data_IF_812109057270
#
_entry.id   IF_812109057270
#
_cell.length_a   1.000
_cell.length_b   1.000
_cell.length_c   1.000
_cell.angle_alpha   90.00
_cell.angle_beta   90.00
_cell.angle_gamma   90.00
#
_symmetry.space_group_name_H-M   'P 1'
#
loop_
_entity.id
_entity.type
_entity.pdbx_description
1 polymer ?
#
# COMPACT_ATOMS: atom_id res chain seq x y z
N UNK A 1 -13.69 -7.05 -18.97
CA UNK A 1 -14.15 -8.22 -19.29
C UNK A 1 -13.88 -10.05 -19.43
N UNK A 2 -12.81 -10.11 -19.54
CA UNK A 2 -12.67 -11.89 -19.17
C UNK A 2 -13.10 -12.32 -17.68
N UNK A 3 -13.31 -11.73 -16.95
CA UNK A 3 -14.07 -12.31 -15.44
C UNK A 3 -15.23 -12.35 -15.83
N UNK A 4 -16.07 -11.90 -16.27
CA UNK A 4 -17.63 -11.36 -16.18
C UNK A 4 -18.22 -12.49 -17.67
N UNK A 5 -16.89 -12.41 -18.60
CA UNK A 5 -17.38 -13.74 -19.42
C UNK A 5 -17.47 -14.95 -19.01
N UNK A 6 -16.13 -15.02 -18.56
CA UNK A 6 -16.08 -16.39 -17.71
C UNK A 6 -16.59 -17.09 -16.77
N UNK A 7 -17.21 -15.66 -15.73
CA UNK A 7 -18.38 -16.32 -15.11
C UNK A 7 -19.60 -16.47 -15.69
N UNK A 8 -20.30 -15.79 -16.88
CA UNK A 8 -21.02 -16.08 -17.59
C UNK A 8 -21.03 -18.25 -17.84
N UNK A 9 -20.09 -18.30 -18.83
CA UNK A 9 -19.48 -19.58 -19.01
C UNK A 9 -19.63 -20.72 -18.27
N UNK A 10 -19.21 -20.38 -16.84
CA UNK A 10 -19.27 -20.84 -15.88
C UNK A 10 -20.88 -21.52 -15.34
N UNK A 11 -21.50 -20.05 -15.18
CA UNK A 11 -23.12 -20.46 -14.60
C UNK A 11 -23.71 -20.99 -15.87
N UNK A 12 -23.27 -20.91 -17.22
CA UNK A 12 -24.29 -22.05 -18.22
C UNK A 12 -23.61 -23.51 -18.34
N UNK A 13 -22.66 -23.56 -18.23
CA UNK A 13 -22.06 -24.99 -17.47
C UNK A 13 -22.47 -25.81 -16.60
N UNK A 14 -22.50 -24.55 -15.14
CA UNK A 14 -23.45 -25.16 -14.38
C UNK A 14 -24.79 -25.74 -14.37
N UNK A 15 -25.51 -24.84 -15.05
CA UNK A 15 -26.83 -24.54 -15.12
C UNK A 15 -27.39 -25.92 -16.06
N UNK A 16 -26.63 -26.40 -17.21
CA UNK A 16 -26.55 -27.88 -17.77
C UNK A 16 -26.25 -28.98 -17.22
N UNK A 17 -25.19 -29.01 -16.40
CA UNK A 17 -24.98 -29.87 -15.12
C UNK A 17 -26.06 -30.15 -14.15
N UNK A 18 -26.11 -29.48 -13.62
CA UNK A 18 -27.20 -29.25 -12.56
C UNK A 18 -28.86 -29.68 -13.10
N UNK A 19 -28.93 -29.28 -13.94
CA UNK A 19 -30.75 -29.36 -14.79
C UNK A 19 -30.27 -31.41 -15.14
N UNK A 20 -29.42 -31.83 -15.44
CA UNK A 20 -29.36 -32.84 -15.98
C UNK A 20 -28.63 -33.80 -14.67
N UNK A 21 -28.80 -33.84 -14.05
CA UNK A 21 -28.52 -34.22 -12.88
C UNK A 21 -29.53 -34.10 -11.96
N UNK A 22 -30.44 -33.41 -11.47
CA UNK A 22 -31.77 -33.19 -11.34
C UNK A 22 -32.68 -33.70 -11.86
N UNK A 23 -32.81 -33.81 -13.35
CA UNK A 23 -33.66 -34.37 -13.92
C UNK A 23 -33.17 -35.89 -13.88
N UNK A 24 -32.37 -36.56 -13.74
CA UNK A 24 -31.93 -37.71 -13.48
C UNK A 24 -32.41 -38.18 -11.93
N UNK A 25 -31.90 -37.60 -11.25
CA UNK A 25 -32.62 -37.96 -10.10
C UNK A 25 -33.98 -38.00 -9.65
N UNK A 26 -34.67 -37.18 -10.73
CA UNK A 26 -36.61 -36.79 -10.35
C UNK A 26 -36.67 -38.30 -11.19
N UNK A 27 -36.28 -38.01 -12.51
CA UNK A 27 -36.79 -39.18 -13.21
C UNK A 27 -36.41 -40.88 -13.03
N UNK A 28 -35.69 -41.15 -12.81
CA UNK A 28 -35.02 -42.61 -12.65
C UNK A 28 -34.95 -42.97 -11.01
N UNK A 29 -36.34 -42.14 -10.09
CA UNK A 29 -36.31 -43.01 -9.44
C UNK A 29 -36.73 -44.60 -8.91
N UNK A 30 -36.44 -45.37 -8.20
CA UNK A 30 -37.16 -47.11 -8.23
C UNK A 30 -37.85 -46.98 -8.35
N UNK A 31 -39.26 -46.03 -7.79
CA UNK A 31 -40.50 -45.78 -8.05
C UNK A 31 -40.99 -45.99 -9.15
N UNK A 32 -39.90 -44.89 -10.70
CA UNK A 32 -40.81 -44.85 -11.45
C UNK A 32 -39.82 -45.48 -12.77
N UNK A 33 -38.22 -45.98 -12.11
CA UNK A 33 -37.82 -47.12 -12.85
C UNK A 33 -37.61 -48.06 -12.16
N UNK A 34 -38.83 -49.37 -12.56
CA UNK A 34 -38.64 -50.81 -11.96
C UNK A 34 -37.23 -51.45 -13.12
N UNK A 35 -37.36 -51.56 -13.93
CA UNK A 35 -36.17 -52.05 -14.80
C UNK A 35 -35.41 -51.14 -15.23
N UNK A 36 -34.04 -50.79 -14.08
CA UNK A 36 -33.35 -50.27 -14.83
C UNK A 36 -32.32 -50.39 -15.91
N UNK A 37 -31.88 -49.49 -17.06
CA UNK A 37 -30.63 -50.27 -17.56
C UNK A 37 -29.56 -51.25 -17.14
N UNK A 38 -29.28 -51.90 -18.04
CA UNK A 38 -27.94 -52.82 -17.74
C UNK A 38 -26.27 -51.88 -18.16
N UNK A 39 -26.74 -51.09 -18.99
CA UNK A 39 -25.60 -50.28 -19.70
C UNK A 39 -25.22 -49.16 -18.17
N UNK A 40 -23.42 -49.88 -18.63
CA UNK A 40 -22.16 -49.54 -17.67
C UNK A 40 -21.30 -48.83 -18.36
N UNK A 41 -21.22 -48.97 -19.90
CA UNK A 41 -20.16 -48.15 -20.33
C UNK A 41 -20.36 -47.59 -21.33
N UNK A 42 -19.63 -46.75 -21.93
CA UNK A 42 -20.20 -45.94 -23.38
C UNK A 42 -18.28 -45.56 -23.70
N UNK A 43 -17.91 -46.51 -24.65
CA UNK A 43 -16.40 -45.33 -25.41
C UNK A 43 -16.75 -44.19 -25.78
N UNK A 44 -17.79 -44.40 -26.68
CA UNK A 44 -18.31 -43.30 -27.94
C UNK A 44 -17.93 -42.18 -26.57
N UNK A 45 -19.32 -41.98 -25.93
CA UNK A 45 -19.49 -40.45 -24.93
C UNK A 45 -18.19 -40.83 -23.78
N UNK A 46 -17.64 -41.58 -23.43
CA UNK A 46 -16.15 -41.19 -23.05
C UNK A 46 -15.42 -40.08 -23.48
N UNK A 47 -14.86 -40.65 -24.47
CA UNK A 47 -14.17 -40.22 -25.82
C UNK A 47 -14.90 -39.29 -25.97
N UNK A 48 -15.67 -38.91 -26.22
CA UNK A 48 -16.75 -37.41 -26.26
C UNK A 48 -16.91 -36.68 -25.31
N UNK A 49 -16.72 -36.66 -24.16
CA UNK A 49 -16.37 -36.19 -22.72
C UNK A 49 -15.02 -35.63 -22.26
N UNK A 50 -13.93 -36.57 -22.49
CA UNK A 50 -12.49 -35.97 -22.91
C UNK A 50 -12.30 -35.28 -23.93
N UNK A 51 -12.34 -35.29 -25.31
CA UNK A 51 -12.35 -34.57 -26.25
C UNK A 51 -12.37 -32.97 -26.39
N UNK A 52 -14.06 -32.95 -25.93
CA UNK A 52 -14.94 -31.35 -25.91
C UNK A 52 -13.68 -31.05 -25.14
N UNK A 53 -13.31 -31.01 -23.41
CA UNK A 53 -12.87 -30.19 -22.98
C UNK A 53 -11.36 -29.68 -23.23
N UNK A 54 -11.22 -30.85 -23.78
CA UNK A 54 -9.61 -30.67 -24.22
C UNK A 54 -9.33 -29.64 -25.13
N UNK A 55 -10.00 -30.03 -26.17
CA UNK A 55 -10.66 -28.92 -27.50
C UNK A 55 -10.58 -27.69 -26.60
N UNK A 56 -11.83 -27.34 -26.03
CA UNK A 56 -11.74 -25.97 -24.98
C UNK A 56 -10.74 -25.69 -24.61
N UNK A 57 -10.07 -26.50 -23.57
CA UNK A 57 -8.68 -26.48 -23.22
C UNK A 57 -7.28 -25.57 -24.04
N UNK A 58 -6.99 -26.39 -25.07
CA UNK A 58 -6.20 -25.64 -26.19
C UNK A 58 -6.90 -24.25 -26.64
N UNK A 59 -8.37 -24.10 -26.94
CA UNK A 59 -8.41 -22.65 -27.50
C UNK A 59 -8.87 -21.42 -26.24
N UNK A 60 -8.62 -21.55 -25.34
CA UNK A 60 -8.18 -20.82 -23.87
C UNK A 60 -6.91 -20.51 -23.76
N UNK A 61 -6.15 -21.80 -23.95
CA UNK A 61 -4.97 -21.52 -23.67
C UNK A 61 -3.63 -20.40 -25.09
N UNK A 62 -4.56 -20.33 -26.26
CA UNK A 62 -3.73 -19.50 -26.84
C UNK A 62 -4.15 -18.35 -26.65
N UNK A 63 -5.25 -17.55 -26.42
CA UNK A 63 -5.19 -15.93 -25.82
C UNK A 63 -5.17 -15.85 -24.45
N UNK A 64 -5.04 -17.08 -23.52
CA UNK A 64 -4.37 -17.15 -21.82
C UNK A 64 -2.84 -16.49 -22.37
N UNK A 65 -2.14 -17.18 -23.05
CA UNK A 65 -0.74 -17.18 -23.38
C UNK A 65 -0.39 -15.80 -23.64
N UNK A 66 -1.48 -15.21 -24.70
CA UNK A 66 -0.81 -13.65 -25.30
C UNK A 66 -1.17 -12.57 -24.34
N UNK A 67 -2.31 -12.87 -22.98
CA UNK A 67 -2.55 -11.91 -22.19
C UNK A 67 -1.71 -11.71 -21.45
N UNK A 68 -1.17 -12.87 -21.02
CA UNK A 68 0.43 -13.15 -20.32
C UNK A 68 1.60 -12.70 -20.48
N UNK A 69 1.66 -12.70 -21.75
CA UNK A 69 3.20 -12.00 -22.71
C UNK A 69 2.51 -10.58 -22.36
N UNK A 70 1.66 -9.97 -22.74
CA UNK A 70 1.20 -8.40 -22.45
C UNK A 70 1.26 -8.11 -21.05
N UNK A 71 0.74 -8.65 -19.69
CA UNK A 71 1.01 -8.30 -18.09
C UNK A 71 2.41 -8.33 -18.10
N UNK A 72 3.62 -9.29 -18.33
CA UNK A 72 4.68 -9.52 -18.13
C UNK A 72 5.90 -8.40 -19.47
N UNK A 73 4.94 -7.30 -19.84
CA UNK A 73 5.49 -6.61 -21.13
C UNK A 73 6.37 -5.49 -19.89
N UNK A 74 7.55 -5.67 -20.17
CA UNK A 74 8.47 -4.90 -19.34
C UNK A 74 8.79 -2.88 -20.13
N UNK A 75 8.64 -3.27 -21.16
CA UNK A 75 8.98 -1.97 -21.94
C UNK A 75 8.61 -0.51 -21.00
N UNK A 76 9.85 0.40 -21.17
CA UNK A 76 9.33 2.11 -20.36
C UNK A 76 8.00 2.32 -20.40
N UNK A 77 7.51 2.81 -19.98
CA UNK A 77 6.38 3.88 -19.40
C UNK A 77 6.35 4.95 -19.96
N UNK A 78 5.41 5.66 -20.61
CA UNK A 78 5.74 7.15 -20.51
C UNK A 78 5.52 7.71 -19.19
N UNK A 79 5.45 7.24 -17.92
CA UNK A 79 5.64 7.79 -16.79
C UNK A 79 6.33 6.43 -15.78
N UNK A 80 7.47 6.49 -15.21
CA UNK A 80 7.97 5.30 -14.48
C UNK A 80 8.02 6.04 -12.81
N UNK A 81 7.10 4.91 -12.00
CA UNK A 81 6.91 5.20 -10.96
C UNK A 81 7.57 4.43 -10.38
N UNK A 82 8.54 4.86 -8.96
CA UNK A 82 8.78 3.27 -7.99
C UNK A 82 8.04 3.44 -6.82
N UNK A 83 7.25 2.57 -6.64
CA UNK A 83 6.72 2.23 -5.24
C UNK A 83 7.35 1.31 -4.26
N UNK A 84 7.75 2.32 -3.17
CA UNK A 84 8.15 1.34 -1.88
C UNK A 84 7.50 0.86 -0.40
N UNK A 85 7.00 0.28 -0.42
CA UNK A 85 6.61 -0.48 0.79
C UNK A 85 7.20 0.08 2.23
N UNK A 86 6.68 0.52 3.17
CA UNK A 86 7.00 0.71 4.37
C UNK A 86 6.21 0.32 5.88
N UNK A 87 6.93 -0.03 6.65
CA UNK A 87 5.48 0.10 8.02
C UNK A 87 5.37 1.03 8.15
N UNK A 88 3.71 1.27 8.24
CA UNK A 88 3.25 0.92 7.12
C UNK A 88 2.07 1.94 6.51
N UNK A 89 2.99 2.02 5.43
CA UNK A 89 2.71 3.19 4.36
C UNK A 89 3.24 2.88 2.98
N UNK A 90 2.69 4.37 2.05
CA UNK A 90 3.65 3.44 1.17
C UNK A 90 4.41 5.28 0.53
N UNK A 91 5.99 5.03 -0.17
CA UNK A 91 6.44 5.67 -1.14
C UNK A 91 6.38 5.88 -2.51
N UNK A 92 5.97 6.57 -3.15
CA UNK A 92 5.73 7.24 -4.52
C UNK A 92 6.96 7.85 -4.76
N UNK A 93 7.44 7.64 -6.23
CA UNK A 93 8.67 8.55 -6.52
C UNK A 93 8.42 8.58 -8.34
N UNK A 94 8.70 9.65 -8.44
CA UNK A 94 8.01 10.03 -10.29
C UNK A 94 9.14 9.97 -10.50
N UNK A 95 10.03 8.75 -11.55
CA UNK A 95 11.33 9.21 -11.58
C UNK A 95 11.92 10.18 -12.92
N UNK A 96 10.78 10.61 -13.56
CA UNK A 96 11.04 11.74 -14.25
C UNK A 96 11.07 13.45 -13.81
N UNK A 97 10.28 13.65 -13.18
CA UNK A 97 9.56 14.59 -12.51
C UNK A 97 10.43 15.30 -11.01
N UNK A 98 11.55 14.15 -10.88
CA UNK A 98 12.09 14.00 -9.02
C UNK A 98 10.99 14.58 -8.04
N UNK A 99 10.05 13.72 -8.22
CA UNK A 99 8.79 13.98 -6.96
C UNK A 99 8.53 12.67 -6.40
N UNK A 100 9.00 12.80 -5.23
CA UNK A 100 8.71 11.81 -3.71
C UNK A 100 7.71 12.04 -2.96
N UNK A 101 7.11 10.98 -2.04
CA UNK A 101 5.96 11.18 -1.17
C UNK A 101 5.92 10.36 -0.31
N UNK A 102 4.94 10.27 0.88
CA UNK A 102 4.53 9.13 1.68
C UNK A 102 2.84 9.06 1.39
N UNK A 103 2.59 8.01 1.25
CA UNK A 103 1.07 7.56 1.48
C UNK A 103 0.48 6.90 2.57
N UNK A 104 0.05 7.76 3.42
CA UNK A 104 -0.39 7.30 4.97
C UNK A 104 -2.07 6.96 5.17
N UNK A 105 -2.20 6.13 6.23
CA UNK A 105 -3.74 6.33 5.89
C UNK A 105 -4.12 7.10 6.31
N UNK A 106 -5.07 7.93 6.11
CA UNK A 106 -5.88 9.18 6.38
C UNK A 106 -7.32 9.08 7.82
N UNK A 107 -7.27 8.09 7.88
CA UNK A 107 -8.58 7.27 8.84
C UNK A 107 -8.36 7.93 9.95
N UNK A 108 -9.25 8.56 10.73
CA UNK A 108 -8.92 8.88 12.12
C UNK A 108 -9.29 8.17 13.17
N UNK A 109 -8.22 8.46 14.39
CA UNK A 109 -7.77 7.68 14.93
C UNK A 109 -8.97 7.39 16.06
N UNK A 110 -9.91 8.06 16.49
CA UNK A 110 -11.17 7.85 16.86
C UNK A 110 -11.94 7.05 16.52
N UNK A 111 -12.33 6.98 14.76
CA UNK A 111 -12.47 5.89 14.19
C UNK A 111 -12.17 4.83 13.81
N UNK A 112 -10.46 4.38 14.15
CA UNK A 112 -10.12 3.21 14.69
C UNK A 112 -10.35 2.54 15.90
N UNK A 113 -10.22 3.26 16.97
CA UNK A 113 -10.61 3.19 18.32
C UNK A 113 -12.09 2.81 18.53
N UNK A 114 -12.99 2.96 17.49
CA UNK A 114 -14.77 2.98 17.55
C UNK A 114 -15.26 4.00 18.71
N UNK A 115 -14.30 5.33 18.84
CA UNK A 115 -14.95 6.02 19.67
C UNK A 115 -15.86 6.96 18.62
N UNK A 116 -16.06 7.06 17.56
CA UNK A 116 -17.26 7.59 16.81
C UNK A 116 -17.30 6.54 15.78
N UNK A 117 -18.35 6.41 14.91
CA UNK A 117 -19.14 5.85 13.50
C UNK A 117 -17.87 5.24 12.58
N UNK A 118 -17.57 4.63 12.18
CA UNK A 118 -16.54 4.42 10.91
C UNK A 118 -17.68 5.45 9.86
N UNK A 119 -16.39 5.78 9.22
CA UNK A 119 -16.95 6.54 7.56
C UNK A 119 -17.15 5.62 6.42
N UNK A 120 -17.75 5.94 5.35
CA UNK A 120 -17.93 5.09 4.29
C UNK A 120 -16.69 3.63 3.54
N UNK A 121 -15.66 5.18 3.54
CA UNK A 121 -14.36 4.77 3.18
C UNK A 121 -12.99 3.98 4.63
N UNK A 122 -14.00 3.92 5.47
CA UNK A 122 -13.17 3.50 6.95
C UNK A 122 -11.41 2.56 6.28
N UNK A 123 -10.71 2.68 6.78
CA UNK A 123 -9.51 1.95 6.37
C UNK A 123 -8.72 1.94 4.91
N UNK A 124 -10.01 2.92 3.87
CA UNK A 124 -9.57 3.32 2.42
C UNK A 124 -9.01 4.27 2.07
N UNK A 125 -8.84 5.66 2.84
CA UNK A 125 -8.51 6.56 2.14
C UNK A 125 -6.64 6.71 2.33
N UNK A 126 -6.70 8.15 1.98
CA UNK A 126 -4.85 8.07 2.40
C UNK A 126 -4.70 9.89 2.63
N UNK A 127 -3.73 10.55 2.97
CA UNK A 127 -3.51 11.69 3.07
C UNK A 127 -3.29 11.86 1.48
N UNK A 128 -2.02 11.27 1.02
CA UNK A 128 -1.33 11.94 -0.03
C UNK A 128 -1.70 10.55 -1.27
N UNK A 129 -2.81 10.65 -2.26
CA UNK A 129 -2.91 9.68 -3.16
C UNK A 129 -1.70 9.67 -4.36
N UNK A 130 -1.81 8.40 -5.17
CA UNK A 130 -0.88 8.21 -5.87
C UNK A 130 -1.51 9.15 -7.18
N UNK A 131 -1.13 9.88 -7.91
CA UNK A 131 -1.77 10.68 -9.20
C UNK A 131 -1.10 10.02 -11.13
N UNK A 132 -2.14 9.51 -10.99
CA UNK A 132 -1.68 9.28 -12.41
C UNK A 132 -2.55 9.77 -13.75
N UNK A 133 -1.97 10.37 -15.08
CA UNK A 133 -2.94 10.76 -16.40
C UNK A 133 -3.82 9.36 -16.90
N UNK A 134 -4.80 9.92 -17.36
CA UNK A 134 -5.89 8.81 -18.17
C UNK A 134 -4.81 8.88 -19.64
N UNK A 135 -5.41 7.69 -20.27
CA UNK A 135 -4.54 7.13 -21.33
C UNK A 135 -3.40 7.37 -21.62
N UNK A 136 -2.73 6.87 -20.36
CA UNK A 136 -0.75 7.19 -20.13
C UNK A 136 -0.42 5.25 -20.08
N UNK A 137 0.63 4.96 -20.55
CA UNK A 137 1.06 3.65 -19.75
C UNK A 137 1.72 4.44 -18.99
N UNK A 138 1.85 3.74 -17.55
CA UNK A 138 2.75 3.82 -16.37
C UNK A 138 3.14 2.20 -15.73
N UNK A 139 4.56 2.94 -15.77
CA UNK A 139 5.25 1.60 -15.35
C UNK A 139 5.21 1.58 -13.55
N UNK A 140 5.38 1.10 -12.95
CA UNK A 140 5.64 0.74 -11.43
C UNK A 140 7.25 -0.05 -10.82
N UNK A 141 7.66 0.01 -10.45
CA UNK A 141 9.14 -0.09 -10.21
C UNK A 141 8.64 -0.91 -8.70
N UNK A 142 8.65 -1.36 -8.48
CA UNK A 142 7.67 -2.02 -6.74
C UNK A 142 8.62 -2.92 -6.35
N UNK A 143 9.18 -2.19 -4.79
CA UNK A 143 9.52 -2.74 -4.11
C UNK A 143 9.89 -2.22 -2.55
N UNK A 144 10.50 -3.26 -1.55
CA UNK A 144 9.99 -2.63 -0.27
C UNK A 144 11.50 -2.23 0.48
N UNK A 145 11.43 -1.37 1.81
CA UNK A 145 12.16 -1.14 2.18
C UNK A 145 12.92 -2.00 3.65
N UNK A 146 11.21 -2.37 4.54
CA UNK A 146 11.72 -2.95 5.75
C UNK A 146 11.28 -4.82 5.66
N UNK A 147 10.59 -5.14 5.48
CA UNK A 147 9.48 -6.48 5.03
C UNK A 147 8.76 -6.68 3.76
N UNK A 148 8.25 -7.76 3.41
CA UNK A 148 7.63 -7.79 2.32
C UNK A 148 6.17 -7.31 2.33
N UNK A 149 5.74 -6.68 1.30
CA UNK A 149 4.51 -5.88 1.46
C UNK A 149 3.78 -6.67 -0.30
N UNK A 150 2.51 -6.16 -0.42
CA UNK A 150 1.59 -6.70 -1.81
C UNK A 150 1.23 -5.75 -2.25
N UNK A 151 1.62 -4.94 -3.18
CA UNK A 151 0.55 -3.41 -3.91
C UNK A 151 -0.15 -4.30 -4.62
N UNK A 152 -1.52 -3.74 -4.42
CA UNK A 152 -2.76 -4.46 -5.04
C UNK A 152 -3.31 -3.23 -5.53
N UNK A 153 -3.90 -3.05 -6.44
CA UNK A 153 -4.97 -2.38 -6.99
C UNK A 153 -6.12 -3.09 -7.54
N UNK A 154 -7.19 -3.64 -7.71
CA UNK A 154 -7.92 -4.83 -8.09
C UNK A 154 -8.40 -4.32 -9.53
N UNK A 155 -8.92 -3.10 -10.05
CA UNK A 155 -9.47 -2.50 -10.76
C UNK A 155 -8.11 -2.40 -12.05
N UNK A 156 -6.50 -1.84 -11.95
CA UNK A 156 -6.02 -2.08 -12.41
C UNK A 156 -5.17 -3.78 -12.89
N UNK A 157 -5.58 -4.98 -12.28
CA UNK A 157 -5.21 -5.88 -12.28
C UNK A 157 -3.94 -6.40 -11.97
N UNK A 158 -3.46 -4.99 -11.09
CA UNK A 158 -2.07 -5.38 -10.26
C UNK A 158 -1.96 -5.83 -9.22
N UNK A 159 -1.28 -7.21 -9.01
CA UNK A 159 -1.34 -7.95 -7.51
C UNK A 159 0.01 -7.94 -7.50
N UNK A 160 1.28 -7.20 -7.24
CA UNK A 160 2.71 -7.71 -6.97
C UNK A 160 3.48 -6.94 -6.00
N UNK A 161 4.17 -8.11 -5.45
CA UNK A 161 4.87 -8.21 -4.24
C UNK A 161 6.24 -7.05 -4.36
N UNK A 162 5.93 -6.39 -3.09
CA UNK A 162 7.24 -5.47 -2.94
C UNK A 162 8.26 -6.07 -1.77
N UNK A 163 9.00 -6.75 -2.40
CA UNK A 163 10.64 -7.35 -1.52
C UNK A 163 11.18 -6.81 -1.80
N UNK A 164 11.68 -6.75 -0.62
CA UNK A 164 13.48 -5.54 0.04
C UNK A 164 14.46 -6.30 -1.06
N UNK A 165 15.37 -5.39 -1.63
CA UNK A 165 16.94 -5.76 -2.34
C UNK A 165 16.02 -6.70 -3.74
N UNK A 166 14.73 -6.48 -4.07
CA UNK A 166 14.12 -6.89 -5.41
C UNK A 166 13.37 -5.96 -6.35
N UNK A 167 13.50 -5.45 -7.66
CA UNK A 167 12.29 -4.44 -7.58
C UNK A 167 11.63 -5.58 -8.63
N UNK A 168 10.28 -5.66 -8.61
CA UNK A 168 9.48 -6.26 -9.42
C UNK A 168 8.68 -5.15 -10.34
N UNK A 169 8.31 -5.36 -11.63
CA UNK A 169 7.34 -4.31 -12.74
C UNK A 169 6.22 -4.84 -12.76
N UNK A 170 5.27 -4.07 -12.66
CA UNK A 170 3.86 -4.02 -13.23
C UNK A 170 3.70 -2.53 -14.06
N UNK A 171 2.89 -3.00 -14.80
CA UNK A 171 2.20 -1.21 -15.93
C UNK A 171 0.83 -1.79 -15.60
N UNK A 172 0.19 -0.29 -16.12
CA UNK A 172 -1.22 -0.06 -16.32
C UNK A 172 -1.47 1.01 -17.04
N UNK A 173 -2.52 1.03 -18.23
CA UNK A 173 -3.03 2.37 -18.40
C UNK A 173 -4.34 2.52 -17.91
N UNK A 174 -4.75 3.66 -17.46
CA UNK A 174 -6.14 3.47 -16.82
C UNK A 174 -6.80 4.43 -17.96
N UNK A 175 -8.51 3.77 -18.49
CA UNK A 175 -9.15 3.81 -19.64
C UNK A 175 -9.86 5.20 -19.26
N UNK A 176 -10.07 5.65 -17.60
CA UNK A 176 -11.34 6.38 -16.93
C UNK A 176 -10.68 6.94 -15.92
N UNK A 177 -11.25 7.84 -15.90
CA UNK A 177 -10.68 9.29 -14.39
C UNK A 177 -11.51 8.41 -13.57
N UNK A 178 -10.83 8.86 -12.08
CA UNK A 178 -11.51 8.33 -10.86
C UNK A 178 -10.64 7.76 -9.30
N UNK A 179 -11.24 7.50 -8.49
CA UNK A 179 -10.81 6.69 -7.52
C UNK A 179 -10.58 5.39 -7.49
N UNK A 180 -9.32 4.84 -7.68
CA UNK A 180 -9.05 3.17 -7.58
C UNK A 180 -8.95 3.18 -6.02
N UNK A 181 -8.78 2.25 -5.29
CA UNK A 181 -8.49 1.82 -4.37
C UNK A 181 -8.15 -0.12 -4.25
N UNK A 182 -7.15 0.25 -3.45
CA UNK A 182 -6.14 -0.88 -2.81
C UNK A 182 -5.65 -1.06 -1.49
N UNK A 183 -4.88 -2.31 -2.08
CA UNK A 183 -4.37 -2.57 0.10
C UNK A 183 -2.92 -3.58 -0.03
N UNK A 184 -2.31 -3.09 1.22
CA UNK A 184 -1.12 -4.39 1.74
C UNK A 184 -1.86 -5.76 1.37
N UNK A 185 -1.25 -6.90 0.36
CA UNK A 185 -1.76 -7.54 0.34
C UNK A 185 -0.51 -9.32 0.66
N UNK A 186 0.31 -9.06 1.25
CA UNK A 186 1.08 -9.17 1.93
C UNK A 186 1.29 -9.51 3.24
N UNK A 187 1.05 -10.20 4.19
CA UNK A 187 1.23 -9.79 6.08
C UNK A 187 2.63 -9.21 5.95
N UNK A 188 2.59 -7.96 6.57
CA UNK A 188 3.64 -7.32 7.01
C UNK A 188 3.51 -6.63 8.47
N UNK A 189 3.12 -7.32 9.38
CA UNK A 189 3.15 -6.95 10.68
C UNK A 189 2.05 -6.49 11.07
N UNK A 190 1.80 -5.92 12.33
CA UNK A 190 0.74 -5.30 13.18
C UNK A 190 -0.40 -4.58 12.49
N UNK A 191 0.28 -3.55 11.70
CA UNK A 191 -0.50 -2.86 10.96
C UNK A 191 -0.97 -3.03 9.42
N UNK A 192 -0.78 -4.07 9.40
CA UNK A 192 -1.17 -4.81 7.79
C UNK A 192 -2.26 -4.14 6.81
N UNK A 193 -3.41 -4.25 8.19
CA UNK A 193 -4.83 -3.72 7.21
C UNK A 193 -4.64 -2.28 6.71
N UNK A 194 -3.51 -1.47 7.78
CA UNK A 194 -3.92 -0.04 7.94
C UNK A 194 -2.61 1.00 6.95
N UNK A 195 -2.43 0.26 5.30
CA UNK A 195 -1.72 0.86 4.85
C UNK A 195 -2.43 0.74 3.02
N UNK A 196 -3.26 0.81 3.38
CA UNK A 196 -4.12 1.45 1.66
C UNK A 196 -3.55 1.69 0.53
N UNK A 197 -3.83 1.37 -0.60
CA UNK A 197 -3.52 1.96 -1.80
C UNK A 197 -4.38 2.71 -2.10
N UNK A 198 -4.59 4.56 -2.71
CA UNK A 198 -5.31 5.23 -3.20
C UNK A 198 -5.17 6.07 -4.60
N UNK A 199 -5.46 5.51 -5.83
CA UNK A 199 -4.79 5.98 -7.05
C UNK A 199 -5.92 7.03 -7.61
N UNK A 200 -5.87 8.02 -8.04
CA UNK A 200 -6.29 9.02 -8.52
C UNK A 200 -5.95 9.22 -9.67
N UNK A 201 -6.85 8.86 -11.00
CA UNK A 201 -6.74 8.81 -12.22
C UNK A 201 -7.02 10.19 -12.57
N UNK A 202 -6.40 11.03 -12.94
CA UNK A 202 -6.62 12.49 -13.85
C UNK A 202 -6.72 12.99 -15.03
N UNK A 203 -7.45 14.24 -15.81
CA UNK A 203 -7.12 14.38 -17.12
C UNK A 203 -5.55 14.65 -17.14
N UNK A 204 -4.62 15.11 -18.19
CA UNK A 204 -3.69 15.22 -18.57
C UNK A 204 -3.41 16.64 -17.68
N UNK A 205 -4.03 17.33 -18.44
CA UNK A 205 -3.38 18.87 -17.74
C UNK A 205 -3.84 18.98 -16.26
N UNK A 206 -4.84 18.51 -15.61
CA UNK A 206 -4.60 18.20 -14.12
C UNK A 206 -3.32 17.48 -13.67
N UNK A 207 -2.86 16.22 -14.07
CA UNK A 207 -1.73 16.02 -13.81
C UNK A 207 -0.74 16.68 -14.09
N UNK A 208 -0.35 17.65 -15.09
CA UNK A 208 0.57 18.62 -15.56
C UNK A 208 0.82 20.07 -14.17
N UNK A 209 -0.90 20.08 -14.08
CA UNK A 209 -0.47 21.45 -12.82
C UNK A 209 -0.47 20.77 -11.37
N UNK A 210 -0.62 19.39 -10.79
CA UNK A 210 -0.09 18.72 -9.85
C UNK A 210 1.48 18.21 -9.87
N UNK A 211 1.63 18.20 -11.03
CA UNK A 211 3.38 17.64 -10.69
C UNK A 211 4.05 19.27 -10.86
N UNK A 212 3.78 20.73 -11.54
CA UNK A 212 3.94 21.91 -11.52
C UNK A 212 3.96 22.37 -9.31
N UNK A 213 2.58 22.31 -8.83
CA UNK A 213 2.37 22.25 -7.55
C UNK A 213 3.45 21.45 -6.54
N UNK A 214 3.53 19.99 -6.93
CA UNK A 214 4.59 19.29 -6.19
C UNK A 214 5.84 20.02 -6.52
N UNK A 215 6.49 20.26 -7.47
CA UNK A 215 7.60 21.20 -7.56
C UNK A 215 8.23 22.00 -6.53
N UNK A 216 7.33 23.45 -6.64
CA UNK A 216 6.46 24.26 -5.85
C UNK A 216 6.31 23.88 -4.55
N UNK A 217 6.12 22.82 -4.20
CA UNK A 217 5.70 22.57 -2.53
C UNK A 217 7.47 21.85 -2.46
N UNK A 218 8.25 21.45 -3.12
CA UNK A 218 9.29 20.61 -2.48
C UNK A 218 10.79 22.10 -2.80
N UNK A 219 10.21 23.21 -3.77
CA UNK A 219 11.35 24.45 -3.58
C UNK A 219 10.68 25.05 -2.19
N UNK A 220 9.52 25.08 -1.61
CA UNK A 220 8.97 25.88 -0.55
C UNK A 220 9.33 24.76 0.69
N UNK A 221 9.80 23.52 0.32
CA UNK A 221 10.22 22.90 1.93
C UNK A 221 11.67 23.07 1.88
N UNK A 222 12.15 22.90 0.44
CA UNK A 222 14.23 23.39 1.20
C UNK A 222 14.18 25.31 1.59
N UNK A 223 13.48 26.01 1.08
CA UNK A 223 13.28 27.04 1.64
C UNK A 223 13.07 26.95 3.40
N UNK A 224 12.12 26.41 4.15
CA UNK A 224 12.21 26.57 5.38
C UNK A 224 13.07 25.70 5.90
N UNK A 225 14.30 25.05 5.61
CA UNK A 225 15.70 24.78 6.14
C UNK A 225 16.21 25.80 6.85
N UNK A 226 16.33 26.76 5.78
CA UNK A 226 16.94 27.77 6.30
C UNK A 226 16.30 29.12 7.40
N UNK A 227 15.19 28.80 7.40
CA UNK A 227 14.34 29.91 8.41
C UNK A 227 14.85 29.06 9.61
N UNK A 228 14.60 30.30 10.80
CA UNK A 228 14.93 30.59 11.69
C UNK A 228 13.65 29.72 12.94
N UNK A 229 13.80 28.99 13.50
CA UNK A 229 12.41 28.28 14.16
C UNK A 229 12.86 29.07 16.10
N UNK A 230 11.66 28.89 15.78
CA UNK A 230 10.96 29.13 17.47
C UNK A 230 11.03 28.00 17.99
N UNK A 231 11.12 27.47 19.45
CA UNK A 231 10.55 26.52 20.11
C UNK A 231 8.83 26.08 20.01
N UNK A 232 7.98 26.84 20.10
CA UNK A 232 6.86 26.44 19.66
C UNK A 232 6.34 26.32 18.41
N UNK A 233 6.87 26.88 17.15
CA UNK A 233 6.90 26.65 15.92
C UNK A 233 6.96 24.85 15.56
N UNK A 234 8.44 24.92 16.35
CA UNK A 234 9.01 23.79 16.05
C UNK A 234 8.60 22.64 16.53
N UNK A 235 7.45 22.66 18.03
CA UNK A 235 6.71 21.76 18.95
C UNK A 235 5.72 21.44 17.84
N UNK A 236 4.90 22.11 17.36
CA UNK A 236 3.76 22.16 16.74
C UNK A 236 3.69 21.71 15.34
N UNK A 237 4.77 21.50 14.99
CA UNK A 237 5.05 21.09 13.69
C UNK A 237 5.31 19.23 13.91
N UNK A 238 6.21 19.40 14.97
CA UNK A 238 7.05 18.24 16.02
C UNK A 238 5.75 17.50 15.50
N UNK A 239 4.41 17.82 16.54
CA UNK A 239 3.46 16.85 17.02
C UNK A 239 2.75 15.90 15.89
N UNK A 240 2.68 17.11 14.80
CA UNK A 240 1.55 16.81 12.96
C UNK A 240 2.67 15.73 12.39
N UNK A 241 4.05 15.99 12.53
CA UNK A 241 4.76 14.54 12.03
C UNK A 241 5.12 13.54 12.94
N UNK A 242 4.81 13.43 14.20
CA UNK A 242 4.72 12.62 15.64
C UNK A 242 3.06 11.63 15.18
N UNK A 243 2.45 12.39 15.11
CA UNK A 243 0.86 11.44 14.92
C UNK A 243 0.52 11.26 13.62
N UNK A 244 1.45 11.44 12.66
CA UNK A 244 1.72 11.01 11.13
C UNK A 244 2.76 9.59 11.07
N UNK A 245 3.80 9.70 11.93
CA UNK A 245 4.56 8.72 11.64
C UNK A 245 5.05 7.28 12.73
N UNK A 246 4.92 8.08 14.23
CA UNK A 246 5.13 7.39 15.38
C UNK A 246 4.26 7.14 16.03
N UNK A 247 2.83 7.43 16.08
CA UNK A 247 2.15 7.28 17.35
C UNK A 247 1.56 5.49 16.44
N UNK A 248 2.00 4.98 15.72
CA UNK A 248 1.63 3.49 15.47
C UNK A 248 2.02 2.61 16.15
N UNK A 249 3.55 2.86 16.94
CA UNK A 249 4.53 1.87 17.37
C UNK A 249 4.56 2.81 18.70
N UNK A 250 5.18 4.26 19.03
CA UNK A 250 5.38 4.91 20.28
C UNK A 250 3.55 5.30 20.98
N UNK A 251 2.43 4.85 20.41
CA UNK A 251 1.17 5.88 20.84
C UNK A 251 1.28 6.99 20.92
N UNK A 252 -0.20 7.43 21.45
CA UNK A 252 -0.67 9.08 21.31
C UNK A 252 0.20 9.40 22.77
N UNK A 253 0.07 8.88 23.80
CA UNK A 253 0.97 9.40 24.99
C UNK A 253 2.19 8.95 25.16
N UNK A 254 2.71 8.48 24.06
CA UNK A 254 4.28 8.25 24.33
C UNK A 254 4.70 7.06 24.86
N UNK A 255 4.02 6.66 25.95
CA UNK A 255 3.98 5.22 26.14
C UNK A 255 4.50 4.10 25.89
N UNK A 256 4.42 3.62 24.00
CA UNK A 256 5.19 2.49 23.57
C UNK A 256 4.20 1.65 23.72
N UNK A 257 4.08 0.28 23.58
CA UNK A 257 3.99 -1.15 23.75
C UNK A 257 5.12 -1.99 23.84
N UNK A 258 5.41 -2.53 25.22
CA UNK A 258 6.69 -2.82 25.86
C UNK A 258 6.22 -4.31 25.43
N UNK A 259 7.16 -5.12 25.11
CA UNK A 259 8.91 -5.08 25.44
C UNK A 259 9.00 -4.42 23.50
N UNK A 260 8.08 -4.99 22.31
CA UNK A 260 8.65 -4.29 21.41
C UNK A 260 8.99 -2.81 20.71
N UNK A 261 7.93 -2.01 21.35
CA UNK A 261 7.85 -0.51 21.10
C UNK A 261 8.46 0.20 22.38
N UNK A 262 9.22 0.73 22.85
CA UNK A 262 9.84 1.35 23.87
C UNK A 262 9.34 2.72 24.13
N UNK A 263 9.03 2.79 25.08
CA UNK A 263 8.60 4.15 25.90
C UNK A 263 9.05 5.45 25.42
N UNK A 264 8.47 6.45 24.77
CA UNK A 264 9.58 7.95 24.36
C UNK A 264 9.16 9.02 25.84
N UNK A 265 8.04 8.82 26.60
CA UNK A 265 7.42 9.20 27.75
C UNK A 265 8.43 8.91 28.80
N UNK A 266 9.23 9.78 29.39
CA UNK A 266 9.87 9.55 30.32
C UNK A 266 11.43 8.27 30.04
N UNK A 267 11.64 8.44 28.68
CA UNK A 267 12.99 7.97 28.08
C UNK A 267 14.49 8.98 28.44
N UNK A 268 15.22 8.03 29.05
CA UNK A 268 16.57 8.96 29.14
C UNK A 268 17.12 9.00 28.27
N UNK A 269 16.99 8.44 27.12
CA UNK A 269 17.54 8.81 25.65
C UNK A 269 16.96 10.14 25.30
N UNK A 270 15.28 10.17 25.29
CA UNK A 270 14.76 11.23 24.80
C UNK A 270 15.39 12.59 25.76
N UNK A 271 15.14 12.35 26.74
CA UNK A 271 15.22 13.58 27.99
C UNK A 271 16.56 14.10 27.88
N UNK A 272 17.93 13.27 27.80
CA UNK A 272 19.58 13.53 28.11
C UNK A 272 20.10 13.57 27.19
N UNK A 273 20.11 12.76 26.22
CA UNK A 273 20.94 12.23 25.19
C UNK A 273 19.99 12.69 24.00
N UNK A 274 20.39 14.10 23.36
CA UNK A 274 19.76 14.29 21.98
C UNK A 274 20.40 13.93 20.75
N UNK A 275 21.72 13.55 20.90
CA UNK A 275 22.77 13.19 19.71
C UNK A 275 22.35 11.67 19.71
N UNK A 276 22.43 11.00 20.72
CA UNK A 276 21.92 9.52 20.16
C UNK A 276 20.27 9.47 19.66
N UNK A 277 19.72 10.50 19.86
CA UNK A 277 17.83 10.60 19.53
C UNK A 277 18.03 10.41 18.37
N UNK A 278 18.59 11.77 18.01
CA UNK A 278 18.88 12.37 16.38
C UNK A 278 19.42 10.83 15.34
N UNK A 279 20.84 10.36 15.99
CA UNK A 279 21.02 9.33 15.62
C UNK A 279 20.19 7.96 15.38
N UNK A 280 19.28 7.69 16.67
CA UNK A 280 18.09 6.45 15.67
C UNK A 280 17.34 6.86 15.37
N UNK A 281 16.99 8.02 15.35
CA UNK A 281 15.86 8.28 14.03
C UNK A 281 16.30 8.42 12.60
N UNK A 282 17.91 8.71 12.63
CA UNK A 282 18.70 8.83 11.17
C UNK A 282 18.61 7.64 10.58
N UNK A 283 19.49 6.32 11.70
CA UNK A 283 19.45 5.37 11.08
C UNK A 283 18.77 4.41 11.47
N UNK A 284 17.99 4.42 11.96
CA UNK A 284 17.10 3.42 12.83
C UNK A 284 17.89 2.84 14.02
N UNK A 285 17.54 1.72 14.39
CA UNK A 285 18.18 0.54 15.38
C UNK A 285 17.76 -0.93 14.70
N UNK A 286 19.32 -1.18 14.61
CA UNK A 286 19.69 -2.47 14.04
C UNK A 286 19.27 -4.03 14.34
N UNK A 287 18.25 -4.82 14.04
CA UNK A 287 17.60 -5.53 14.81
C UNK A 287 16.27 -5.32 15.42
N UNK A 288 15.93 -3.97 15.03
CA UNK A 288 15.19 -3.69 15.99
C UNK A 288 13.85 -2.94 14.98
N UNK A 289 12.89 -2.95 15.25
CA UNK A 289 11.50 -2.23 14.14
C UNK A 289 11.71 -1.01 14.07
N UNK A 290 12.26 -0.08 14.71
CA UNK A 290 12.58 1.15 14.92
C UNK A 290 13.84 1.50 13.56
N UNK A 291 13.40 1.75 12.22
CA UNK A 291 13.95 1.94 11.40
C UNK A 291 14.26 3.55 10.72
N UNK A 292 14.99 3.40 10.00
CA UNK A 292 15.54 5.08 9.83
C UNK A 292 14.31 6.11 9.00
N UNK A 293 14.33 7.37 9.31
CA UNK A 293 14.01 8.12 9.13
C UNK A 293 14.65 9.44 8.18
N UNK A 294 15.71 9.21 8.04
CA UNK A 294 16.65 10.18 6.93
C UNK A 294 16.15 10.09 5.37
N UNK A 295 15.37 9.26 4.99
CA UNK A 295 15.01 9.33 3.94
C UNK A 295 13.45 9.09 4.09
N UNK A 296 12.89 9.00 4.73
CA UNK A 296 11.54 9.65 5.17
C UNK A 296 10.87 11.35 5.75
N UNK A 297 11.58 11.95 5.97
CA UNK A 297 11.29 13.16 7.06
C UNK A 297 12.07 14.14 6.20
N UNK A 298 11.89 15.33 6.21
CA UNK A 298 12.73 16.38 5.77
C UNK A 298 13.62 16.93 7.61
N UNK A 299 14.79 17.25 7.43
CA UNK A 299 15.78 17.96 8.07
C UNK A 299 15.15 18.79 9.14
N UNK A 300 13.81 19.38 8.46
CA UNK A 300 12.95 20.20 9.35
C UNK A 300 11.60 19.49 9.97
N UNK A 301 11.47 18.55 9.86
CA UNK A 301 10.68 17.53 10.71
C UNK A 301 11.59 16.35 11.37
N UNK A 302 12.37 16.09 11.31
CA UNK A 302 13.54 15.49 12.53
C UNK A 302 13.70 16.14 13.26
N UNK A 303 14.25 17.53 12.71
CA UNK A 303 14.35 18.60 13.90
C UNK A 303 12.87 18.91 14.68
N UNK A 304 11.88 18.50 14.33
CA UNK A 304 10.51 19.44 14.97
C UNK A 304 9.75 18.14 15.90
N UNK A 305 10.14 16.83 15.12
CA UNK A 305 9.86 15.79 16.10
C UNK A 305 10.32 15.40 17.25
N UNK A 306 12.12 15.35 16.81
CA UNK A 306 12.57 15.38 18.06
C UNK A 306 12.52 16.24 19.33
N UNK A 307 12.15 17.76 18.77
CA UNK A 307 11.83 18.87 19.81
C UNK A 307 10.37 18.17 20.58
N UNK A 308 9.19 18.08 19.64
CA UNK A 308 8.49 17.62 20.27
C UNK A 308 8.47 16.58 21.39
N UNK A 309 9.12 15.75 21.00
CA UNK A 309 9.05 14.32 21.96
C UNK A 309 10.11 14.77 23.14
N UNK A 310 10.92 15.54 23.15
CA UNK A 310 11.64 16.09 24.10
C UNK A 310 10.72 17.38 25.20
N UNK A 311 9.64 17.83 24.48
CA UNK A 311 8.91 18.46 25.08
C UNK A 311 7.34 18.16 26.10
N UNK A 312 7.29 17.16 24.70
CA UNK A 312 5.84 16.43 25.53
C UNK A 312 6.04 15.55 26.39
N UNK A 313 4.82 15.15 27.13
CA UNK A 313 4.16 14.13 28.58
C UNK A 313 5.53 14.24 29.71
N UNK A 314 5.84 15.48 29.75
CA UNK A 314 6.68 16.04 31.10
C UNK A 314 7.87 16.14 30.65
N UNK A 315 8.53 15.63 29.86
CA UNK A 315 10.38 15.53 29.78
C UNK A 315 10.78 16.71 29.43
N UNK A 316 10.25 17.39 29.25
CA UNK A 316 10.95 19.03 29.18
C UNK A 316 11.30 19.03 30.53
N UNK A 317 9.95 19.07 31.68
CA UNK A 317 10.39 18.96 33.21
C UNK A 317 10.96 18.44 33.77
N UNK A 318 11.56 17.30 32.84
CA UNK A 318 12.50 16.62 34.15
C UNK A 318 13.44 16.26 32.99
N UNK A 319 13.67 16.57 32.12
CA UNK A 319 15.06 16.35 31.46
C UNK A 319 15.72 17.41 31.27
N UNK A 320 16.99 17.62 30.29
CA UNK A 320 17.54 19.10 30.26
C UNK A 320 17.16 20.02 29.33
N UNK A 321 16.19 20.10 28.79
CA UNK A 321 15.03 21.14 28.25
C UNK A 321 15.97 21.68 27.08
N UNK A 322 16.56 20.97 26.46
CA UNK A 322 17.68 21.13 25.00
C UNK A 322 16.51 20.84 24.01
N UNK A 323 16.27 21.61 22.63
CA UNK A 323 15.63 21.13 22.03
C UNK A 323 16.39 21.47 20.22
N UNK A 324 15.77 20.63 19.30
CA UNK A 324 16.71 20.74 18.36
C UNK A 324 16.21 21.46 16.98
N UNK A 325 17.53 22.43 16.59
CA UNK A 325 17.08 23.26 15.55
C UNK A 325 17.66 22.31 13.93
N UNK A 326 16.49 22.94 12.85
CA UNK A 326 16.92 22.41 11.60
C UNK A 326 18.63 23.23 11.47
N UNK A 327 19.22 22.50 11.10
CA UNK A 327 20.57 23.36 10.19
C UNK A 327 21.47 22.37 9.95
N UNK A 328 22.13 22.08 9.07
CA UNK A 328 23.70 21.15 8.34
C UNK A 328 24.22 20.39 9.71
N UNK A 329 24.14 20.33 10.94
CA UNK A 329 24.69 19.69 11.64
C UNK A 329 23.94 18.40 11.74
N UNK A 330 23.12 18.16 11.55
CA UNK A 330 22.42 16.68 11.53
C UNK A 330 23.16 16.18 10.52
N UNK A 331 23.62 16.51 9.24
CA UNK A 331 24.12 15.67 8.11
C UNK A 331 25.51 15.26 9.02
N UNK A 332 25.84 15.91 9.51
CA UNK A 332 27.66 15.91 10.02
C UNK A 332 27.68 15.23 11.63
N UNK A 333 26.74 14.42 12.09
CA UNK A 333 26.75 13.47 12.80
C UNK A 333 26.89 12.27 12.33
#
# INVERSE_FOLDING_TARGET
MCIRDSFYICVAIGAVVFSVMFYSLFRYTKKRNQNPSTFHESTKLEVAWTIIPFLVLIAMAVPASKTLTEIYDDEEGEINIQVVGYQWKWEYKYLEDDINFFSNLSTDQDEIYNLVPKGENYLLEVDEPLIIPVDTRVRFLITANDVIHSWWVPDFAIKQDAIPGFINTAWTRAEETGIYRGNCTELCGKNHGFMPVVVKVVEKDEYNEWVLAKKEEAIKLAELTEKEWSLGELTERGEGVYQKNCVACHQMNGEGLPPIFPALAGSDIVMFDKDRNVEILMEGVQGAAMQSFANQLSEVDMAAVITYTRQAWGNAENGDGVYVVPSLSLIHI
#
